data_IF_667964842725
#
_entry.id   IF_667964842725
#
_cell.length_a   1.000
_cell.length_b   1.000
_cell.length_c   1.000
_cell.angle_alpha   90.00
_cell.angle_beta   90.00
_cell.angle_gamma   90.00
#
_symmetry.space_group_name_H-M   'P 1'
#
loop_
_entity.id
_entity.type
_entity.pdbx_description
1 polymer ?
#
# COMPACT_ATOMS: atom_id res chain seq x y z
N UNK A 1 -27.65 6.11 -19.20
CA UNK A 1 -26.24 6.25 -19.78
C UNK A 1 -25.25 5.22 -20.14
N UNK A 2 -24.39 5.28 -20.86
CA UNK A 2 -23.39 4.42 -21.10
C UNK A 2 -22.44 4.05 -20.14
N UNK A 3 -22.28 3.54 -19.61
CA UNK A 3 -20.90 2.53 -19.04
C UNK A 3 -19.60 2.84 -19.91
N UNK A 4 -18.86 4.43 -19.95
CA UNK A 4 -17.97 4.41 -20.38
C UNK A 4 -16.71 3.03 -20.48
N UNK A 5 -15.93 3.18 -21.26
CA UNK A 5 -15.00 1.90 -21.65
C UNK A 5 -13.84 2.62 -20.87
N UNK A 6 -13.95 1.52 -19.64
CA UNK A 6 -12.79 1.84 -18.54
C UNK A 6 -11.82 1.18 -18.83
N UNK A 7 -10.33 1.63 -19.18
CA UNK A 7 -9.19 1.11 -19.30
C UNK A 7 -8.50 0.34 -17.96
N UNK A 8 -8.89 -1.13 -17.55
CA UNK A 8 -8.02 -1.34 -16.56
C UNK A 8 -6.43 -1.37 -16.80
N UNK A 9 -5.23 -0.48 -16.28
CA UNK A 9 -4.15 -0.37 -16.40
C UNK A 9 -2.68 -1.11 -15.23
N UNK A 10 -2.39 -1.80 -15.39
CA UNK A 10 -1.84 -2.68 -14.70
C UNK A 10 -0.38 -2.80 -14.92
N UNK A 11 0.46 -2.40 -13.47
CA UNK A 11 1.75 -2.02 -13.40
C UNK A 11 2.24 -3.17 -12.80
N UNK A 12 3.26 -4.50 -13.03
CA UNK A 12 3.97 -5.04 -12.53
C UNK A 12 5.32 -4.60 -12.09
N UNK A 13 5.57 -4.94 -10.89
CA UNK A 13 6.90 -4.38 -9.74
C UNK A 13 7.59 -5.79 -9.57
N UNK A 14 8.39 -5.97 -10.13
CA UNK A 14 9.79 -6.93 -8.98
C UNK A 14 10.67 -6.30 -8.60
N UNK A 15 11.35 -6.36 -7.39
CA UNK A 15 12.31 -5.38 -6.90
C UNK A 15 13.16 -6.04 -5.78
N UNK A 16 14.26 -6.41 -5.32
CA UNK A 16 15.31 -7.09 -4.51
C UNK A 16 15.51 -5.69 -4.04
N UNK A 17 15.27 -5.98 -2.62
CA UNK A 17 16.16 -5.37 -1.85
C UNK A 17 16.46 -5.42 -0.36
N UNK A 18 17.46 -5.78 -0.13
CA UNK A 18 17.83 -6.29 1.17
C UNK A 18 17.86 -5.02 2.13
N UNK A 19 17.73 -3.47 2.24
CA UNK A 19 18.24 -2.90 3.16
C UNK A 19 17.16 -1.69 2.85
N UNK A 20 16.25 -1.60 2.03
CA UNK A 20 15.38 -0.26 1.42
C UNK A 20 13.85 -0.53 2.02
N UNK A 21 13.19 -0.11 2.65
CA UNK A 21 11.30 -0.45 2.32
C UNK A 21 10.95 0.00 1.09
N UNK A 22 10.40 -1.05 0.16
CA UNK A 22 10.02 -1.34 -1.06
C UNK A 22 8.79 0.03 -1.37
N UNK A 23 8.20 0.74 -0.38
CA UNK A 23 7.20 1.37 -0.49
C UNK A 23 7.38 2.57 -0.61
N UNK A 24 8.81 3.05 0.18
CA UNK A 24 9.41 4.61 0.05
C UNK A 24 10.80 4.59 -0.83
N UNK A 25 11.23 3.34 -1.09
CA UNK A 25 12.28 3.23 -1.87
C UNK A 25 11.92 3.64 -3.69
N UNK A 26 10.76 2.61 -3.74
CA UNK A 26 10.25 2.22 -5.33
C UNK A 26 9.40 2.72 -5.66
N UNK A 27 7.73 2.32 -5.01
CA UNK A 27 6.62 2.37 -5.02
C UNK A 27 6.14 4.20 -5.22
N UNK A 28 6.72 4.82 -3.76
CA UNK A 28 5.95 5.53 -4.40
C UNK A 28 7.07 7.33 -4.62
N UNK A 29 8.81 6.75 -5.08
CA UNK A 29 9.18 7.63 -6.26
C UNK A 29 8.63 6.89 -7.89
N UNK A 30 8.19 6.01 -8.10
CA UNK A 30 7.12 5.29 -9.68
C UNK A 30 6.21 6.28 -9.78
N UNK A 31 5.35 6.27 -8.54
CA UNK A 31 3.97 6.52 -8.74
C UNK A 31 3.74 8.37 -8.56
N UNK A 32 5.24 8.61 -8.08
CA UNK A 32 4.98 10.05 -7.85
C UNK A 32 4.31 10.80 -6.83
N UNK A 33 3.86 10.10 -5.82
CA UNK A 33 2.81 10.27 -4.72
C UNK A 33 3.22 9.77 -2.83
N UNK A 34 2.72 10.72 -2.20
CA UNK A 34 2.35 9.85 -0.80
C UNK A 34 1.77 8.35 -0.82
N UNK A 35 2.48 7.82 0.08
CA UNK A 35 1.71 6.48 0.25
C UNK A 35 0.98 6.59 1.62
N UNK A 36 -0.13 5.58 1.74
CA UNK A 36 -0.44 4.93 3.04
C UNK A 36 -0.75 3.58 2.98
N UNK A 37 0.19 2.82 3.53
CA UNK A 37 0.67 1.28 3.71
C UNK A 37 0.11 0.35 4.85
N UNK A 38 -0.59 -0.10 4.34
CA UNK A 38 -1.70 -1.74 5.17
C UNK A 38 -0.55 -2.63 4.88
N UNK A 39 0.30 -2.80 6.03
CA UNK A 39 0.76 -4.52 5.78
C UNK A 39 1.03 -5.30 7.69
N UNK A 40 0.68 -6.14 7.73
CA UNK A 40 0.97 -6.90 8.77
C UNK A 40 2.39 -6.62 9.42
N UNK A 41 2.87 -5.96 10.93
CA UNK A 41 3.51 -5.34 11.37
C UNK A 41 4.37 -6.13 12.56
N UNK A 42 3.81 -7.45 13.30
CA UNK A 42 3.84 -8.02 14.21
C UNK A 42 4.93 -9.21 13.93
N UNK A 43 5.26 -9.48 12.93
CA UNK A 43 5.98 -10.74 12.61
C UNK A 43 7.97 -10.35 13.21
N UNK A 44 8.71 -11.18 12.76
CA UNK A 44 10.40 -10.76 12.81
C UNK A 44 10.67 -9.35 12.23
N UNK A 45 11.48 -8.61 12.73
CA UNK A 45 12.13 -7.56 11.80
C UNK A 45 12.28 -5.79 12.17
N UNK A 46 12.62 -5.27 12.10
CA UNK A 46 12.21 -3.66 12.73
C UNK A 46 11.11 -2.65 12.05
N UNK A 47 10.52 -2.27 12.29
CA UNK A 47 8.84 -1.97 12.32
C UNK A 47 9.61 -0.54 11.50
N UNK A 48 9.32 0.08 10.65
CA UNK A 48 9.54 0.99 9.84
C UNK A 48 8.82 2.00 10.00
N UNK A 49 9.11 3.30 10.63
CA UNK A 49 8.41 4.46 10.97
C UNK A 49 7.74 5.07 9.54
N UNK A 50 6.75 5.93 10.09
CA UNK A 50 6.81 7.08 9.07
C UNK A 50 8.27 7.56 8.44
N UNK A 51 7.84 8.07 7.29
CA UNK A 51 9.47 7.73 6.23
C UNK A 51 8.91 9.21 5.30
N UNK A 52 10.08 9.84 5.38
CA UNK A 52 9.95 11.12 4.16
C UNK A 52 11.19 10.99 3.51
N UNK A 53 10.76 11.29 1.93
CA UNK A 53 11.96 10.72 1.04
C UNK A 53 11.37 11.46 -0.31
N UNK A 54 12.16 12.80 -0.86
CA UNK A 54 12.41 12.82 -1.92
C UNK A 54 10.89 14.09 -2.34
N UNK A 55 10.45 14.80 -0.74
CA UNK A 55 8.89 15.56 -0.85
C UNK A 55 8.11 14.72 -0.68
N UNK A 56 8.04 13.04 -0.57
CA UNK A 56 6.85 11.76 -0.65
C UNK A 56 6.82 11.58 0.68
N UNK A 57 6.12 11.19 1.68
CA UNK A 57 5.40 10.38 2.71
C UNK A 57 4.94 9.63 2.77
N UNK A 58 5.61 8.27 3.00
CA UNK A 58 5.20 6.74 3.60
C UNK A 58 4.70 7.06 4.63
N UNK A 59 3.89 7.05 5.20
CA UNK A 59 2.82 6.56 6.59
C UNK A 59 2.09 5.00 6.53
N UNK A 60 1.87 4.51 7.78
CA UNK A 60 1.26 3.68 8.53
C UNK A 60 0.12 3.71 9.06
N UNK A 61 -0.65 2.89 8.12
CA UNK A 61 -2.37 3.24 8.54
C UNK A 61 -2.00 1.74 9.85
N UNK A 62 -2.78 2.30 11.06
CA UNK A 62 -2.82 1.88 11.70
C UNK A 62 -4.11 1.21 12.25
N UNK A 63 -5.68 1.70 11.79
CA UNK A 63 -6.61 1.49 11.91
C UNK A 63 -7.32 1.31 10.39
N UNK A 64 -8.22 0.21 10.65
CA UNK A 64 -8.97 -0.02 9.00
C UNK A 64 -10.17 0.38 9.53
N UNK A 65 -11.20 1.04 9.24
CA UNK A 65 -12.75 1.32 9.20
C UNK A 65 -13.57 1.02 8.08
N UNK A 66 -14.61 -0.09 7.98
CA UNK A 66 -15.44 -0.61 7.33
C UNK A 66 -16.67 -0.50 7.68
N UNK A 67 -17.43 1.16 6.73
CA UNK A 67 -18.71 0.83 6.81
C UNK A 67 -19.43 0.00 5.50
N UNK A 68 -19.86 -1.04 6.50
CA UNK A 68 -20.26 -1.92 5.34
C UNK A 68 -22.30 -2.11 5.60
N UNK A 69 -23.01 -1.33 5.12
CA UNK A 69 -23.92 -1.15 4.41
C UNK A 69 -24.85 0.29 6.16
N UNK A 70 -25.96 -0.14 6.50
CA UNK A 70 -26.32 0.83 7.72
C UNK A 70 -25.93 0.47 9.12
N UNK A 71 -25.32 -0.45 8.83
CA UNK A 71 -25.00 -1.24 10.40
C UNK A 71 -23.63 -0.47 10.88
N UNK A 72 -23.38 -0.25 12.42
CA UNK A 72 -21.98 0.64 12.78
C UNK A 72 -20.83 -0.28 11.84
N UNK A 73 -19.80 0.82 12.14
CA UNK A 73 -18.56 0.33 11.35
C UNK A 73 -17.94 -0.43 11.78
N UNK A 74 -17.40 -1.23 11.14
CA UNK A 74 -16.73 -2.09 11.85
C UNK A 74 -14.72 -1.98 12.15
N UNK A 75 -14.01 -2.31 12.80
CA UNK A 75 -12.87 -1.99 13.02
C UNK A 75 -11.82 -2.62 13.38
N UNK A 76 -10.85 -2.66 12.12
CA UNK A 76 -9.88 -3.25 12.37
C UNK A 76 -8.38 -3.18 12.31
N UNK A 77 -7.85 -3.53 13.68
CA UNK A 77 -6.39 -3.59 13.82
C UNK A 77 -5.50 -3.51 12.52
N UNK A 78 -4.71 -3.06 12.23
CA UNK A 78 -3.57 -3.44 10.93
C UNK A 78 -2.30 -4.38 11.78
N UNK A 79 -1.89 -4.38 12.82
CA UNK A 79 -1.49 -5.71 13.67
C UNK A 79 -2.58 -7.02 13.45
N UNK A 80 -3.91 -6.81 13.17
CA UNK A 80 -4.23 -8.11 12.94
C UNK A 80 -4.60 -8.69 11.43
N UNK A 81 -4.64 -7.88 10.53
CA UNK A 81 -4.21 -7.79 9.11
C UNK A 81 -3.23 -8.83 8.37
N UNK A 82 -3.48 -9.43 8.03
CA UNK A 82 -2.79 -9.97 7.33
C UNK A 82 -2.09 -9.53 5.87
N UNK A 83 -2.83 -8.91 5.07
CA UNK A 83 -3.09 -8.21 3.83
C UNK A 83 -2.06 -7.06 3.76
N UNK A 84 -1.57 -6.96 2.73
CA UNK A 84 -0.35 -6.21 2.41
C UNK A 84 -1.38 -5.31 1.19
N UNK A 85 -1.19 -3.38 1.55
CA UNK A 85 -1.76 -2.57 0.34
C UNK A 85 -1.50 -1.49 1.15
N UNK A 86 -1.32 -0.85 -0.10
CA UNK A 86 -0.85 0.63 -0.33
C UNK A 86 -1.78 1.33 -1.04
N UNK A 87 -2.39 3.01 -0.88
CA UNK A 87 -2.86 3.83 -1.83
C UNK A 87 -2.26 5.05 -1.59
N UNK A 88 -2.15 5.28 -2.78
CA UNK A 88 -1.36 6.07 -3.39
C UNK A 88 -2.22 7.98 -2.81
N UNK A 89 -1.55 9.06 -2.06
CA UNK A 89 -2.65 10.20 -2.25
C UNK A 89 -2.08 11.16 -3.63
N UNK A 90 -3.07 10.80 -4.04
CA UNK A 90 -2.67 11.27 -6.04
C UNK A 90 -4.12 11.45 -6.57
N UNK A 91 -3.97 12.23 -7.48
CA UNK A 91 -5.39 12.23 -8.15
C UNK A 91 -5.90 11.18 -9.33
N UNK A 92 -4.80 10.44 -9.18
CA UNK A 92 -4.98 9.15 -10.27
C UNK A 92 -5.68 7.85 -9.10
N UNK A 93 -4.84 8.16 -7.79
CA UNK A 93 -5.92 7.00 -6.54
C UNK A 93 -5.54 5.60 -6.95
N UNK A 94 -4.19 5.20 -7.37
CA UNK A 94 -3.91 3.62 -7.09
C UNK A 94 -3.73 2.99 -5.75
N UNK A 95 -4.24 1.94 -6.12
CA UNK A 95 -4.47 0.84 -5.20
C UNK A 95 -3.42 -0.13 -5.63
N UNK A 96 -2.29 -0.28 -4.23
CA UNK A 96 -0.99 -1.39 -4.62
C UNK A 96 -1.59 -2.57 -3.53
N UNK A 97 -1.86 -3.93 -4.02
CA UNK A 97 -1.99 -4.97 -3.16
C UNK A 97 -0.93 -5.67 -3.84
N UNK A 98 -0.32 -6.54 -2.78
CA UNK A 98 1.38 -6.93 -3.06
C UNK A 98 1.29 -8.45 -1.78
N UNK A 99 2.47 -8.69 -1.92
CA UNK A 99 2.86 -9.98 -0.99
C UNK A 99 3.92 -9.32 0.30
N UNK A 100 4.34 -7.77 0.33
CA UNK A 100 5.09 -7.55 0.90
C UNK A 100 4.67 -6.76 2.24
N UNK A 101 5.63 -7.01 3.08
CA UNK A 101 5.43 -6.05 4.55
C UNK A 101 6.43 -4.92 4.32
N UNK A 102 5.63 -3.80 5.06
CA UNK A 102 6.68 -2.58 5.17
C UNK A 102 7.93 -2.90 6.47
N UNK A 103 8.97 -3.34 6.08
CA UNK A 103 9.87 -4.11 7.02
C UNK A 103 11.31 -4.02 6.45
N UNK A 104 12.65 -3.89 7.30
CA UNK A 104 13.87 -3.75 6.67
C UNK A 104 14.20 -5.09 6.79
N UNK A 105 14.75 -5.98 5.25
CA UNK A 105 15.82 -6.55 5.66
C UNK A 105 14.72 -8.19 5.18
N UNK A 106 13.42 -8.05 3.93
CA UNK A 106 12.65 -9.08 3.59
C UNK A 106 13.11 -8.92 2.05
N UNK A 107 12.95 -10.51 1.72
CA UNK A 107 12.93 -10.54 0.01
C UNK A 107 11.40 -10.80 -0.69
N UNK A 108 11.04 -10.30 -1.80
CA UNK A 108 9.84 -9.91 -2.30
C UNK A 108 9.68 -10.02 -4.07
N UNK A 109 7.99 -10.19 -4.36
CA UNK A 109 7.62 -10.36 -5.46
C UNK A 109 6.15 -9.34 -5.28
N UNK A 110 6.15 -8.25 -6.06
CA UNK A 110 4.84 -7.28 -5.88
C UNK A 110 4.12 -8.05 -6.75
N UNK A 111 2.53 -8.55 -6.58
CA UNK A 111 1.55 -8.35 -7.57
C UNK A 111 -0.03 -7.56 -7.29
N UNK A 112 0.13 -7.12 -8.05
CA UNK A 112 -1.77 -6.49 -8.65
C UNK A 112 -2.24 -5.28 -8.02
N UNK A 113 -2.32 -4.12 -9.04
CA UNK A 113 -2.80 -2.84 -8.93
C UNK A 113 -4.16 -2.40 -9.39
N UNK A 114 -5.02 -2.46 -8.61
CA UNK A 114 -6.52 -2.13 -9.25
C UNK A 114 -6.57 -0.39 -9.75
N UNK A 115 -7.25 0.06 -10.95
CA UNK A 115 -7.57 1.19 -10.55
C UNK A 115 -8.85 1.22 -10.70
N UNK A 116 -9.90 2.12 -9.72
CA UNK A 116 -11.46 2.74 -9.46
C UNK A 116 -11.07 3.99 -9.61
N UNK A 117 -12.09 4.33 -11.01
CA UNK A 117 -12.95 5.24 -11.35
C UNK A 117 -13.14 5.44 -13.00
#
# INVERSE_FOLDING_TARGET
>A
MPFGESSLHAYFFSFFSEFVDVYSGVVAPKLQSHLMVSTWRNGRGTKVPRHIKDGRIVDNIELLTFKLGPKKPEVVKNTVDHSKWAISHSPLRYVCVGTLNRKVGQMVVLHKILHYF
#
